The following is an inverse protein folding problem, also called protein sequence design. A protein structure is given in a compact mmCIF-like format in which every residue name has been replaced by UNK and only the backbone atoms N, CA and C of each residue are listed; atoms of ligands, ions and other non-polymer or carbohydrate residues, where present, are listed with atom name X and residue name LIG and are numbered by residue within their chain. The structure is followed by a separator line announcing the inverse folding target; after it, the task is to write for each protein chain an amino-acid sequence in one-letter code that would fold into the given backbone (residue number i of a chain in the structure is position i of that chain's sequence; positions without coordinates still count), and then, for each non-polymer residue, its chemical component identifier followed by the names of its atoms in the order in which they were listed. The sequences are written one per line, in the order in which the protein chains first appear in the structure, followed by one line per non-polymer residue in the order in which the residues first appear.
data_IF_910916984383
#
_entry.id   IF_910916984383
#
_cell.length_a   1.000
_cell.length_b   1.000
_cell.length_c   1.000
_cell.angle_alpha   90.00
_cell.angle_beta   90.00
_cell.angle_gamma   90.00
#
_symmetry.space_group_name_H-M   'P 1'
#
loop_
_entity.id
_entity.type
_entity.pdbx_description
1 polymer ?
#
# COMPACT_ATOMS: atom_id res chain seq x y z
N UNK A 1 -15.37 14.33 -5.13
CA UNK A 1 -14.88 12.69 -4.99
C UNK A 1 -14.99 12.58 -3.67
N UNK A 2 -16.08 11.63 -3.23
CA UNK A 2 -16.13 10.74 -1.78
C UNK A 2 -15.55 9.42 -1.32
N UNK A 3 -14.83 8.98 -0.58
CA UNK A 3 -14.30 8.35 0.31
C UNK A 3 -15.34 7.38 1.36
N UNK A 4 -16.12 6.64 1.18
CA UNK A 4 -16.61 5.99 2.79
C UNK A 4 -15.00 5.60 3.30
N UNK A 5 -15.41 5.44 5.24
CA UNK A 5 -14.79 4.73 5.68
C UNK A 5 -14.90 4.34 6.80
N UNK A 6 -14.91 3.06 7.23
CA UNK A 6 -15.38 2.57 8.41
C UNK A 6 -13.94 2.19 9.39
N UNK A 7 -14.18 2.31 10.57
CA UNK A 7 -12.87 2.35 11.68
C UNK A 7 -13.11 1.66 12.35
N UNK A 8 -12.08 0.26 12.83
CA UNK A 8 -12.15 -0.58 13.39
C UNK A 8 -11.98 -0.83 15.49
N UNK A 9 -11.76 0.69 15.38
CA UNK A 9 -10.66 1.26 16.27
C UNK A 9 -10.69 3.02 16.35
N UNK A 10 -10.95 3.35 17.57
CA UNK A 10 -10.78 4.64 18.23
C UNK A 10 -10.19 5.25 18.25
N UNK A 11 -8.85 4.08 18.93
CA UNK A 11 -7.48 4.34 19.28
C UNK A 11 -6.37 4.89 17.88
N UNK A 12 -6.90 4.78 16.43
CA UNK A 12 -6.01 5.78 15.64
C UNK A 12 -6.67 7.07 15.67
N UNK A 13 -5.86 8.19 15.26
CA UNK A 13 -6.48 9.41 14.65
C UNK A 13 -7.53 8.98 13.83
N UNK A 14 -8.46 10.08 12.98
CA UNK A 14 -8.90 9.82 11.86
C UNK A 14 -8.13 10.61 10.94
N UNK A 15 -8.17 9.97 9.65
CA UNK A 15 -6.96 10.59 8.38
C UNK A 15 -8.09 11.43 7.87
N UNK A 16 -7.06 12.79 8.13
CA UNK A 16 -6.92 13.75 7.24
C UNK A 16 -6.60 14.15 6.15
N UNK A 17 -6.76 14.50 5.19
CA UNK A 17 -5.84 14.65 3.32
C UNK A 17 -5.89 16.07 4.27
N UNK A 18 -4.49 17.16 3.68
CA UNK A 18 -3.75 17.91 4.06
C UNK A 18 -3.62 18.32 2.92
N UNK A 19 -3.93 19.12 2.27
CA UNK A 19 -3.77 19.80 0.91
C UNK A 19 -2.69 20.26 0.89
N UNK A 20 -1.43 20.32 -0.37
CA UNK A 20 -0.36 21.12 -0.18
C UNK A 20 0.64 20.55 0.60
N UNK A 21 0.86 19.58 1.12
CA UNK A 21 1.61 18.82 2.11
C UNK A 21 2.17 17.30 1.37
N UNK A 22 1.10 16.81 1.18
CA UNK A 22 1.57 15.34 0.57
C UNK A 22 0.51 15.25 -0.40
N UNK A 23 1.05 14.51 -1.81
CA UNK A 23 -0.10 14.19 -2.62
C UNK A 23 -0.50 12.41 -1.88
N UNK A 24 -0.03 12.01 -1.36
CA UNK A 24 -0.99 10.57 -0.62
C UNK A 24 -1.00 10.75 0.99
N UNK A 25 -1.75 9.65 1.51
CA UNK A 25 -2.57 9.74 3.06
C UNK A 25 -1.70 8.80 3.80
N UNK A 26 -1.20 9.80 5.02
CA UNK A 26 -0.91 8.58 5.56
C UNK A 26 -1.63 7.37 6.39
N UNK A 27 -1.10 5.97 6.80
CA UNK A 27 -2.01 4.53 7.05
C UNK A 27 -1.39 4.37 8.58
N UNK A 28 -1.99 4.12 9.69
CA UNK A 28 -1.43 3.94 10.69
C UNK A 28 -1.89 2.41 11.71
N UNK A 29 -1.05 2.22 12.48
CA UNK A 29 -0.64 1.08 12.75
C UNK A 29 -1.78 0.84 13.80
N UNK A 30 -3.18 -0.09 13.65
CA UNK A 30 -4.25 0.13 14.86
C UNK A 30 -4.05 -0.65 16.20
N UNK A 31 -2.64 -1.48 16.29
CA UNK A 31 -2.35 -2.26 17.24
C UNK A 31 -0.50 -1.96 17.60
N UNK A 32 -0.16 -2.30 18.82
CA UNK A 32 1.19 -2.55 19.06
C UNK A 32 1.70 -3.49 18.02
N UNK A 33 2.45 -3.77 17.51
CA UNK A 33 3.19 -5.10 17.15
C UNK A 33 5.02 -5.06 17.83
N UNK A 34 5.26 -5.94 18.04
CA UNK A 34 6.81 -6.18 18.52
C UNK A 34 7.36 -7.12 17.33
N UNK A 35 8.13 -7.29 16.53
CA UNK A 35 8.80 -8.13 15.72
C UNK A 35 10.66 -8.12 16.23
N UNK A 36 11.37 -8.94 16.34
CA UNK A 36 12.27 -9.83 16.20
C UNK A 36 13.00 -9.41 14.57
N UNK A 37 14.42 -9.44 14.51
CA UNK A 37 14.69 -9.45 13.16
C UNK A 37 14.42 -10.84 12.12
N UNK A 38 13.97 -10.63 11.04
CA UNK A 38 13.91 -12.03 10.64
C UNK A 38 12.07 -12.40 10.11
N UNK A 39 11.11 -11.73 11.28
CA UNK A 39 10.15 -12.02 11.36
C UNK A 39 8.95 -11.07 10.55
N UNK A 40 7.77 -12.14 10.32
CA UNK A 40 7.02 -11.24 9.52
C UNK A 40 5.77 -10.75 10.12
N UNK A 41 4.50 -10.10 10.23
CA UNK A 41 3.11 -9.26 10.66
C UNK A 41 2.84 -9.13 9.30
N UNK A 42 1.23 -9.34 9.58
CA UNK A 42 0.18 -8.57 8.90
C UNK A 42 -0.20 -7.54 9.51
N UNK A 43 -0.02 -6.47 9.81
CA UNK A 43 -0.21 -5.02 10.34
C UNK A 43 -1.21 -4.68 10.09
N UNK A 44 -2.75 -4.55 11.14
CA UNK A 44 -4.04 -4.24 10.89
C UNK A 44 -3.55 -2.31 10.78
N UNK A 45 -4.15 -2.17 9.62
CA UNK A 45 -4.78 -0.65 9.65
C UNK A 45 -5.70 0.06 10.35
N UNK A 46 -6.43 -0.44 10.75
CA UNK A 46 -7.79 0.00 11.17
C UNK A 46 -8.70 0.73 10.83
N UNK A 47 -8.69 0.24 8.96
CA UNK A 47 -9.97 0.87 8.28
C UNK A 47 -10.03 0.03 7.14
N UNK A 48 -11.57 -0.01 6.92
CA UNK A 48 -11.57 -0.03 5.71
C UNK A 48 -12.75 0.67 4.67
N UNK A 49 -12.38 0.70 3.73
CA UNK A 49 -13.04 1.63 2.10
C UNK A 49 -13.52 1.16 1.40
N UNK A 50 -14.74 2.24 0.78
CA UNK A 50 -15.22 2.25 -0.22
C UNK A 50 -14.14 3.25 -0.97
N UNK A 51 -13.81 3.05 -2.08
CA UNK A 51 -13.50 3.75 -3.03
C UNK A 51 -14.58 4.09 -4.38
N UNK A 52 -14.26 5.60 -4.93
CA UNK A 52 -15.41 5.63 -6.10
C UNK A 52 -14.96 5.06 -6.57
N UNK A 53 -16.24 4.33 -7.78
CA UNK A 53 -15.97 3.59 -8.82
C UNK A 53 -15.42 3.69 -9.90
N UNK A 54 -14.45 2.90 -10.32
CA UNK A 54 -13.53 2.86 -11.40
C UNK A 54 -11.97 3.46 -10.85
N UNK A 55 -12.10 3.22 -9.48
CA UNK A 55 -10.57 3.65 -8.96
C UNK A 55 -10.55 2.40 -8.05
N UNK A 56 -8.99 2.58 -7.60
CA UNK A 56 -8.22 1.39 -7.36
C UNK A 56 -7.08 2.13 -6.16
N UNK A 57 -6.61 1.91 -5.07
CA UNK A 57 -6.07 2.46 -4.19
C UNK A 57 -4.49 1.90 -4.36
N UNK A 58 -3.28 2.45 -3.79
CA UNK A 58 -1.80 1.75 -4.01
C UNK A 58 -1.55 2.15 -2.61
N UNK A 59 -1.15 1.08 -1.66
CA UNK A 59 -0.26 1.57 -0.37
C UNK A 59 1.35 1.45 -0.52
N UNK A 60 1.70 2.11 0.04
CA UNK A 60 3.05 2.11 -0.34
C UNK A 60 4.15 2.60 1.50
N UNK A 61 5.05 2.28 2.01
CA UNK A 61 6.13 2.73 2.83
C UNK A 61 6.68 4.00 2.69
N UNK A 62 6.11 4.75 3.71
CA UNK A 62 6.43 6.08 3.81
C UNK A 62 8.26 6.09 3.46
N UNK A 63 8.97 6.76 3.39
CA UNK A 63 10.32 7.06 2.89
C UNK A 63 11.25 6.78 4.44
N UNK A 64 10.94 6.96 4.94
CA UNK A 64 10.97 7.21 6.54
C UNK A 64 10.64 5.59 7.44
N UNK A 65 9.90 4.44 7.02
CA UNK A 65 9.01 3.64 7.54
C UNK A 65 10.94 2.76 8.14
N UNK A 66 11.22 2.51 7.08
CA UNK A 66 12.61 1.58 6.98
C UNK A 66 13.57 2.47 8.51
N UNK A 67 13.83 3.82 8.07
CA UNK A 67 14.99 4.28 9.33
C UNK A 67 13.88 4.26 10.67
N UNK A 68 12.61 4.71 10.66
CA UNK A 68 11.86 4.33 12.36
C UNK A 68 12.21 2.71 12.77
N UNK A 69 11.08 2.10 11.77
CA UNK A 69 10.63 0.62 12.21
C UNK A 69 11.48 -0.29 11.76
N UNK A 70 12.33 -0.12 10.53
CA UNK A 70 13.29 -1.48 10.53
C UNK A 70 12.49 -2.20 9.74
N UNK A 71 11.42 -1.98 9.06
CA UNK A 71 10.92 -3.41 8.20
C UNK A 71 10.65 -2.49 6.29
N UNK A 72 10.45 -3.58 6.20
CA UNK A 72 10.25 -3.38 4.77
C UNK A 72 8.44 -4.03 4.40
N UNK A 73 8.27 -3.21 3.31
CA UNK A 73 6.55 -3.84 2.57
C UNK A 73 6.78 -5.31 2.02
N UNK A 74 6.47 -6.22 2.67
CA UNK A 74 6.78 -7.59 1.57
C UNK A 74 6.07 -7.68 0.19
N UNK A 75 5.23 -6.72 0.08
CA UNK A 75 4.50 -6.83 -1.37
C UNK A 75 4.84 -6.31 -2.50
N UNK A 76 5.93 -4.72 -1.54
CA UNK A 76 6.60 -3.16 -2.46
C UNK A 76 5.17 -2.38 -2.49
N UNK A 77 4.23 -2.48 -3.24
CA UNK A 77 2.81 -1.89 -3.02
C UNK A 77 1.49 -3.04 -3.10
N UNK A 78 0.76 -2.94 -1.88
CA UNK A 78 -0.29 -3.05 -1.71
C UNK A 78 -1.67 -2.28 -2.94
N UNK A 79 -1.84 -3.18 -3.79
CA UNK A 79 -3.21 -2.61 -4.31
C UNK A 79 -4.42 -3.33 -3.88
N UNK A 80 -5.00 -2.20 -3.78
CA UNK A 80 -6.70 -2.31 -2.90
C UNK A 80 -7.55 -2.12 -3.80
N UNK A 81 -8.39 -3.53 -4.44
CA UNK A 81 -9.73 -3.21 -5.26
C UNK A 81 -10.52 -2.40 -4.99
N UNK A 82 -11.53 -1.86 -5.73
CA UNK A 82 -12.99 -1.06 -5.44
C UNK A 82 -14.01 -2.39 -4.61
N UNK A 83 -13.53 -3.55 -4.91
CA UNK A 83 -15.02 -4.42 -4.72
C UNK A 83 -14.06 -4.73 -3.35
N UNK A 84 -12.51 -4.36 -2.51
CA UNK A 84 -12.57 -4.63 -1.30
C UNK A 84 -13.16 -3.66 -0.30
N UNK A 85 -14.38 -3.91 -0.45
CA UNK A 85 -15.43 -2.63 -0.11
C UNK A 85 -16.15 -2.98 1.53
N UNK A 86 -16.37 -4.60 1.65
CA UNK A 86 -17.33 -4.93 2.60
C UNK A 86 -16.71 -4.71 4.02
N UNK A 87 -17.82 -4.51 4.77
CA UNK A 87 -17.65 -4.52 6.26
C UNK A 87 -15.92 -4.79 6.96
N UNK A 88 -15.83 -6.16 6.91
CA UNK A 88 -15.02 -6.47 7.14
C UNK A 88 -13.81 -6.44 6.48
N UNK A 89 -13.25 -5.78 5.38
CA UNK A 89 -12.74 -5.96 4.29
C UNK A 89 -11.57 -4.69 4.59
N UNK A 90 -10.57 -4.84 5.96
CA UNK A 90 -10.15 -4.09 6.80
C UNK A 90 -8.43 -4.07 6.01
N UNK A 91 -7.70 -3.11 6.15
CA UNK A 91 -6.61 -2.68 5.51
C UNK A 91 -5.14 -3.53 6.06
N UNK A 92 -4.32 -4.01 5.38
CA UNK A 92 -3.21 -4.36 6.26
C UNK A 92 -1.80 -4.26 5.27
N UNK A 93 -0.95 -3.75 6.30
CA UNK A 93 0.63 -3.72 6.08
C UNK A 93 1.72 -4.95 6.72
N UNK A 94 1.53 -5.62 5.67
CA UNK A 94 2.62 -6.87 5.71
C UNK A 94 4.34 -6.32 5.81
N UNK A 95 4.02 -6.41 6.88
CA UNK A 95 5.94 -5.69 7.38
C UNK A 95 6.69 -6.80 7.43
N UNK A 96 7.96 -7.03 6.96
CA UNK A 96 9.03 -7.60 7.35
C UNK A 96 10.04 -7.25 7.98
N UNK A 97 10.39 -7.73 8.77
CA UNK A 97 11.28 -6.94 10.13
C UNK A 97 13.20 -7.06 9.72
N UNK A 98 14.04 -6.49 9.55
CA UNK A 98 15.13 -6.12 9.29
C UNK A 98 15.97 -5.95 10.42
N UNK A 99 15.30 -5.63 11.59
CA UNK A 99 16.08 -5.69 13.05
C UNK A 99 14.76 -5.37 14.04
N UNK A 100 15.21 -5.90 15.11
CA UNK A 100 14.14 -5.90 16.77
C UNK A 100 13.53 -4.53 16.26
N UNK A 101 12.02 -4.58 16.30
CA UNK A 101 11.64 -3.19 16.55
C UNK A 101 10.36 -3.13 16.92
N UNK A 102 9.68 -2.24 17.78
CA UNK A 102 8.08 -1.99 18.18
C UNK A 102 7.73 -1.07 17.11
N UNK A 103 6.21 -1.26 16.71
CA UNK A 103 5.50 -0.24 16.15
C UNK A 103 4.69 0.14 16.96
N UNK A 104 4.31 1.05 17.63
CA UNK A 104 2.57 1.67 18.47
C UNK A 104 1.70 1.66 17.69
N UNK A 105 0.35 1.49 18.04
CA UNK A 105 -0.68 1.78 18.50
C UNK A 105 -0.39 3.68 17.63
N UNK A 106 -1.14 3.88 16.40
CA UNK A 106 -1.39 5.22 15.59
C UNK A 106 -0.03 5.54 14.89
N UNK A 107 0.82 4.81 15.27
CA UNK A 107 2.16 4.98 14.46
C UNK A 107 1.98 4.78 12.95
N UNK A 108 2.57 6.74 11.99
CA UNK A 108 2.11 6.53 10.82
C UNK A 108 3.21 5.68 9.98
N UNK A 109 2.97 4.36 9.93
CA UNK A 109 3.70 3.35 9.04
C UNK A 109 3.92 3.24 7.80
N UNK A 110 2.81 3.55 7.16
CA UNK A 110 2.68 3.63 5.42
C UNK A 110 1.75 4.66 4.66
N UNK A 111 1.58 4.40 3.72
CA UNK A 111 0.73 5.69 2.76
C UNK A 111 0.05 5.32 1.73
N UNK A 112 -1.20 6.00 1.54
CA UNK A 112 -2.31 5.47 -0.18
C UNK A 112 -2.62 6.37 -0.96
N UNK A 113 -2.99 6.45 -1.92
CA UNK A 113 -3.64 7.08 -3.04
C UNK A 113 -4.13 6.45 -3.93
N UNK A 114 -5.02 7.24 -4.17
CA UNK A 114 -6.08 6.33 -5.25
C UNK A 114 -5.91 6.59 -6.54
N UNK A 115 -6.27 5.94 -7.75
CA UNK A 115 -6.00 5.80 -9.42
C UNK A 115 -6.94 5.50 -9.53
N UNK A 116 -7.10 5.82 -10.86
CA UNK A 116 -8.00 5.37 -12.03
C UNK A 116 -8.02 3.63 -12.52
N UNK A 117 -8.66 2.65 -12.76
CA UNK A 117 -8.92 1.64 -13.06
C UNK A 117 -8.19 1.63 -14.47
N UNK A 118 -6.76 0.44 -14.87
CA UNK A 118 -6.81 0.36 -16.16
C UNK A 118 -7.70 0.26 -17.43
N UNK A 119 -8.19 0.85 -18.40
CA UNK A 119 -8.57 0.73 -19.27
C UNK A 119 -9.27 -0.90 -19.98
N UNK A 120 -10.32 -1.03 -20.30
CA UNK A 120 -11.12 -2.33 -20.35
C UNK A 120 -9.69 -2.84 -21.82
N UNK A 121 -9.45 -4.23 -22.01
CA UNK A 121 -8.61 -4.84 -22.89
C UNK A 121 -9.16 -6.29 -23.33
N UNK A 122 -8.63 -6.82 -24.41
CA UNK A 122 -8.98 -8.07 -24.68
C UNK A 122 -7.56 -8.60 -25.38
N UNK A 123 -7.14 -9.87 -24.81
CA UNK A 123 -6.20 -10.36 -25.25
C UNK A 123 -6.14 -10.85 -27.01
N UNK A 124 -5.25 -10.38 -27.82
CA UNK A 124 -5.39 -11.21 -29.18
C UNK A 124 -4.20 -12.12 -29.35
N UNK A 125 -4.16 -13.24 -29.56
CA UNK A 125 -3.32 -14.43 -29.84
C UNK A 125 -2.44 -14.23 -30.78
N UNK A 126 -1.03 -14.30 -30.70
CA UNK A 126 -0.74 -14.12 -32.50
C UNK A 126 0.65 -15.10 -32.58
N UNK A 127 1.12 -15.69 -33.14
CA UNK A 127 2.31 -16.82 -33.63
C UNK A 127 3.71 -15.60 -33.52
N UNK A 128 3.52 -13.97 -33.91
CA UNK A 128 4.34 -13.11 -33.75
C UNK A 128 4.04 -11.35 -33.80
N UNK A 129 4.86 -11.27 -32.98
CA UNK A 129 4.86 -9.34 -32.79
C UNK A 129 5.44 -8.59 -33.69
N UNK A 130 6.05 -9.22 -34.78
CA UNK A 130 6.26 -8.54 -35.63
C UNK A 130 7.57 -7.18 -35.67
N UNK A 131 8.06 -7.04 -34.27
CA UNK A 131 8.64 -5.52 -33.96
C UNK A 131 10.53 -6.06 -33.53
N UNK A 132 11.00 -5.30 -33.58
CA UNK A 132 12.57 -5.38 -33.25
C UNK A 132 12.30 -5.66 -31.98
N UNK A 133 13.42 -6.11 -30.87
CA UNK A 133 13.69 -6.42 -29.60
C UNK A 133 14.87 -5.32 -29.26
N UNK A 134 13.76 -4.68 -28.04
CA UNK A 134 14.23 -3.69 -27.46
C UNK A 134 15.26 -4.18 -26.67
N UNK A 135 15.40 -5.60 -26.10
CA UNK A 135 15.88 -5.75 -24.59
C UNK A 135 15.79 -5.01 -23.19
N UNK A 136 16.34 -5.97 -22.03
CA UNK A 136 15.81 -5.47 -21.10
C UNK A 136 17.31 -5.85 -20.03
N UNK A 137 16.55 -5.83 -18.82
CA UNK A 137 17.94 -6.82 -17.21
C UNK A 137 18.97 -5.44 -17.71
N UNK A 138 19.16 -4.12 -18.20
CA UNK A 138 20.31 -3.35 -17.69
C UNK A 138 20.84 -3.55 -19.36
N UNK A 139 20.26 -3.53 -20.55
CA UNK A 139 20.54 -3.96 -21.58
C UNK A 139 21.56 -2.03 -22.32
N UNK A 140 20.65 -1.34 -21.25
CA UNK A 140 21.78 -0.18 -21.70
C UNK A 140 23.22 0.68 -21.12
N UNK A 141 23.43 -0.62 -20.39
CA UNK A 141 24.80 -0.77 -19.41
C UNK A 141 24.43 0.39 -17.97
N UNK A 142 25.87 0.47 -17.05
CA UNK A 142 25.47 1.37 -16.04
C UNK A 142 26.14 2.59 -16.15
N UNK A 143 27.26 2.70 -17.07
CA UNK A 143 27.82 3.74 -17.10
C UNK A 143 27.38 5.07 -18.20
#
# INVERSE_FOLDING_TARGET
MKIRIKYFTDKIDRLCYIDGKSDWMDLRAARDVELKAGEFALIPLGVAMELPKGYEAHVVPRSSTFKNFGVIQTNHMGVIDETYCGDNDQWFFPAYALRDTVIHVNDRICQFRIMEHQPSFSFEETDCLGNQDRGGHGSTGTK
#
